data_IF_541971773458
#
_entry.id   IF_541971773458
#
_cell.length_a   1.000
_cell.length_b   1.000
_cell.length_c   1.000
_cell.angle_alpha   90.00
_cell.angle_beta   90.00
_cell.angle_gamma   90.00
#
_symmetry.space_group_name_H-M   'P 1'
#
loop_
_entity.id
_entity.type
_entity.pdbx_description
1 polymer ?
#
# COMPACT_ATOMS: atom_id res chain seq x y z
N UNK A 1 20.28 39.34 -12.90
CA UNK A 1 21.15 39.37 -12.02
C UNK A 1 20.90 40.85 -11.28
N UNK A 2 22.32 40.36 -9.60
CA UNK A 2 21.88 41.32 -8.59
C UNK A 2 23.86 41.00 -8.04
N UNK A 3 23.97 42.02 -8.33
CA UNK A 3 25.71 42.31 -8.24
C UNK A 3 26.77 40.73 -8.52
N UNK A 4 26.29 40.55 -9.72
CA UNK A 4 26.77 39.22 -10.44
C UNK A 4 26.48 38.40 -10.01
N UNK A 5 25.35 38.08 -9.48
CA UNK A 5 25.10 36.83 -9.12
C UNK A 5 23.48 36.38 -9.77
N UNK A 6 22.96 35.18 -10.07
CA UNK A 6 21.79 34.87 -10.79
C UNK A 6 20.61 34.95 -9.55
N UNK A 7 18.93 35.53 -9.95
CA UNK A 7 18.19 36.21 -8.84
C UNK A 7 16.78 35.73 -9.84
N UNK A 8 15.85 35.08 -9.23
CA UNK A 8 14.95 34.76 -9.26
C UNK A 8 13.80 35.93 -8.78
N UNK A 9 12.85 36.34 -8.95
CA UNK A 9 12.04 37.38 -8.59
C UNK A 9 12.49 38.53 -7.69
N UNK A 10 13.75 38.68 -8.18
CA UNK A 10 14.37 39.70 -7.46
C UNK A 10 15.39 39.20 -5.57
N UNK A 11 15.06 38.13 -6.03
CA UNK A 11 16.22 37.52 -4.68
C UNK A 11 17.18 36.38 -5.23
N UNK A 12 18.17 36.57 -4.77
CA UNK A 12 19.39 35.88 -4.85
C UNK A 12 19.24 34.37 -5.01
N UNK A 13 19.61 33.42 -6.08
CA UNK A 13 19.53 31.75 -5.93
C UNK A 13 20.33 31.16 -4.34
N UNK A 14 19.90 30.68 -3.45
CA UNK A 14 20.28 30.25 -2.49
C UNK A 14 20.54 28.94 -2.42
N UNK A 15 21.29 28.09 -1.42
CA UNK A 15 21.44 26.54 -0.78
C UNK A 15 20.47 27.34 0.25
N UNK A 16 19.99 25.25 0.29
CA UNK A 16 19.30 25.01 1.48
C UNK A 16 19.59 25.40 2.92
N UNK A 17 20.55 26.16 3.38
CA UNK A 17 21.09 26.89 4.73
C UNK A 17 21.29 28.51 4.45
N UNK A 18 20.28 28.72 2.86
CA UNK A 18 20.27 30.27 3.02
C UNK A 18 21.45 30.81 2.82
N UNK A 19 22.49 30.68 2.05
CA UNK A 19 23.91 30.97 1.63
C UNK A 19 23.69 31.27 0.00
N UNK A 20 23.93 32.12 -0.46
CA UNK A 20 24.07 31.93 -1.87
C UNK A 20 24.58 30.81 -2.60
N UNK A 21 23.99 30.58 -4.11
CA UNK A 21 24.36 29.17 -4.88
C UNK A 21 25.55 29.89 -5.50
N UNK A 22 26.68 29.16 -5.31
CA UNK A 22 27.75 29.28 -6.41
C UNK A 22 27.49 28.85 -7.45
N UNK A 23 27.28 29.94 -8.32
CA UNK A 23 27.28 29.38 -9.94
C UNK A 23 28.33 29.80 -10.68
N UNK A 24 29.11 29.13 -11.12
CA UNK A 24 30.42 28.82 -11.76
C UNK A 24 30.11 29.66 -13.24
N UNK A 25 29.75 29.52 -14.42
CA UNK A 25 29.63 30.91 -15.05
C UNK A 25 27.74 31.79 -15.09
N UNK A 26 27.66 32.60 -14.53
CA UNK A 26 26.25 33.61 -14.36
C UNK A 26 25.58 34.12 -15.36
N UNK A 27 26.20 34.31 -16.38
CA UNK A 27 26.06 35.35 -17.30
C UNK A 27 25.57 34.06 -18.64
N UNK A 28 26.39 32.65 -18.04
CA UNK A 28 25.71 31.73 -19.12
C UNK A 28 24.53 30.92 -19.04
N UNK A 29 23.88 31.30 -17.30
CA UNK A 29 22.74 30.78 -16.92
C UNK A 29 21.90 30.40 -17.86
N UNK A 30 20.78 29.62 -17.90
CA UNK A 30 19.11 29.53 -18.24
C UNK A 30 18.70 28.93 -17.79
N UNK A 31 17.54 28.86 -17.81
CA UNK A 31 16.63 27.83 -17.35
C UNK A 31 16.21 26.56 -18.91
N UNK A 32 16.32 25.45 -18.20
CA UNK A 32 15.69 23.99 -19.55
C UNK A 32 14.75 23.65 -19.14
N UNK A 33 14.04 24.18 -18.22
CA UNK A 33 11.97 23.71 -17.75
C UNK A 33 11.90 24.36 -16.17
N UNK A 34 11.30 24.62 -16.07
CA UNK A 34 10.57 25.13 -15.01
C UNK A 34 11.55 25.10 -13.56
N UNK A 35 12.19 23.74 -13.04
CA UNK A 35 13.13 23.84 -12.13
C UNK A 35 13.98 23.31 -12.09
N UNK A 36 14.78 23.30 -13.75
CA UNK A 36 16.26 22.76 -13.89
C UNK A 36 16.70 23.93 -14.73
N UNK A 37 17.85 23.98 -14.24
CA UNK A 37 18.53 25.12 -15.20
C UNK A 37 19.81 24.99 -15.13
N UNK A 38 21.02 25.32 -16.13
CA UNK A 38 22.13 25.25 -16.47
C UNK A 38 22.79 26.57 -16.16
N UNK A 39 24.11 26.59 -15.82
CA UNK A 39 25.23 27.36 -16.21
C UNK A 39 26.25 27.56 -17.31
N UNK A 40 25.70 26.53 -18.03
CA UNK A 40 26.76 25.95 -19.06
C UNK A 40 27.83 24.91 -18.38
N UNK A 41 28.28 25.05 -16.78
CA UNK A 41 28.85 23.83 -16.53
C UNK A 41 28.25 23.05 -15.93
N UNK A 42 27.35 23.31 -14.91
CA UNK A 42 26.31 22.35 -13.88
C UNK A 42 25.17 22.67 -14.25
N UNK A 43 24.56 21.50 -13.47
CA UNK A 43 23.17 21.55 -13.82
C UNK A 43 22.17 22.33 -11.89
N UNK A 44 21.53 23.41 -12.32
CA UNK A 44 21.06 24.21 -11.13
C UNK A 44 19.44 24.04 -10.97
N UNK A 45 19.00 22.93 -9.76
CA UNK A 45 18.06 22.77 -9.62
C UNK A 45 17.00 23.10 -8.41
N UNK A 46 16.01 24.31 -8.75
CA UNK A 46 15.19 24.03 -7.70
C UNK A 46 14.44 23.14 -6.87
N UNK A 47 14.58 23.33 -5.68
CA UNK A 47 14.57 22.46 -5.03
C UNK A 47 13.44 22.98 -3.82
N UNK A 48 12.58 22.05 -2.98
CA UNK A 48 11.30 22.61 -1.92
C UNK A 48 11.34 21.68 -1.23
N UNK A 49 11.53 22.47 0.33
CA UNK A 49 11.19 21.29 1.63
C UNK A 49 9.93 22.57 2.52
N UNK A 50 9.45 21.36 3.25
CA UNK A 50 8.36 21.49 3.80
C UNK A 50 6.90 21.66 2.68
N UNK A 51 5.35 20.95 3.33
CA UNK A 51 4.30 20.27 2.15
C UNK A 51 3.80 22.25 2.75
N UNK A 52 3.58 22.75 4.20
CA UNK A 52 3.05 23.72 4.24
C UNK A 52 3.25 24.66 4.38
N UNK A 53 4.40 25.46 4.70
CA UNK A 53 5.15 26.49 3.93
C UNK A 53 6.38 26.06 3.48
N UNK A 54 6.57 26.33 1.45
CA UNK A 54 7.20 26.10 0.53
C UNK A 54 8.90 27.22 0.90
N UNK A 55 9.53 26.16 1.63
CA UNK A 55 11.04 26.94 1.64
C UNK A 55 11.59 26.18 0.15
N UNK A 56 11.64 26.97 -0.36
CA UNK A 56 12.46 27.22 -1.93
C UNK A 56 13.43 27.39 -1.89
N UNK A 57 14.87 26.43 -2.43
CA UNK A 57 16.05 26.65 -2.85
C UNK A 57 16.45 25.90 -3.52
N UNK A 58 17.94 26.42 -4.05
CA UNK A 58 18.61 25.77 -5.07
C UNK A 58 20.04 24.91 -4.79
N UNK A 59 19.90 24.18 -5.85
CA UNK A 59 21.73 23.04 -5.82
C UNK A 59 22.11 22.96 -6.50
N UNK A 60 23.64 22.70 -6.85
CA UNK A 60 23.95 22.41 -8.23
C UNK A 60 24.25 20.89 -8.04
N UNK A 61 24.48 20.61 -9.45
CA UNK A 61 24.86 19.16 -9.87
C UNK A 61 25.25 19.54 -10.48
N UNK A 62 27.12 19.09 -10.59
CA UNK A 62 28.29 19.25 -11.06
C UNK A 62 28.66 17.60 -11.73
N UNK A 63 29.47 17.83 -12.78
CA UNK A 63 29.81 16.24 -13.70
C UNK A 63 28.91 15.47 -14.17
N UNK A 64 27.97 16.65 -14.43
CA UNK A 64 26.73 15.85 -15.51
C UNK A 64 26.95 16.08 -17.43
N UNK A 65 26.22 14.59 -17.66
CA UNK A 65 26.79 15.38 -18.81
C UNK A 65 25.66 15.71 -19.50
N UNK A 66 26.37 17.26 -19.80
CA UNK A 66 25.45 18.18 -20.17
C UNK A 66 24.62 17.81 -21.78
N UNK A 67 25.38 17.34 -22.43
CA UNK A 67 25.39 16.99 -23.92
C UNK A 67 23.86 16.37 -24.44
N UNK A 68 24.12 15.81 -22.98
CA UNK A 68 23.34 14.17 -23.28
C UNK A 68 22.11 14.73 -22.13
N UNK A 69 21.81 15.57 -21.23
CA UNK A 69 21.34 15.81 -20.31
C UNK A 69 19.35 16.35 -20.75
N UNK A 70 18.68 15.73 -20.56
CA UNK A 70 16.94 15.92 -20.54
C UNK A 70 16.18 16.07 -19.51
N UNK A 71 15.54 17.08 -19.64
CA UNK A 71 14.87 17.06 -18.38
C UNK A 71 13.16 16.33 -18.69
N UNK A 72 12.98 15.58 -17.76
CA UNK A 72 11.28 14.70 -18.34
C UNK A 72 10.17 14.97 -17.74
N UNK A 73 10.24 16.05 -16.51
CA UNK A 73 9.22 16.61 -15.57
C UNK A 73 9.67 17.59 -14.90
N UNK A 74 9.16 18.11 -14.12
CA UNK A 74 9.55 18.68 -12.67
C UNK A 74 10.46 18.46 -11.99
N UNK A 75 10.20 17.07 -11.73
CA UNK A 75 10.77 16.34 -10.34
C UNK A 75 12.19 15.42 -11.22
N UNK A 76 11.78 14.73 -12.81
CA UNK A 76 12.90 14.02 -12.66
C UNK A 76 13.52 14.60 -13.92
N UNK A 77 15.12 14.13 -14.53
CA UNK A 77 16.46 14.50 -15.41
C UNK A 77 16.78 13.24 -15.25
N UNK A 78 17.42 13.43 -16.94
CA UNK A 78 18.70 11.86 -16.72
C UNK A 78 19.55 12.89 -18.19
N UNK A 79 20.90 11.94 -17.75
CA UNK A 79 21.78 12.35 -18.68
C UNK A 79 22.10 10.51 -19.43
N UNK A 80 22.82 10.40 -19.98
CA UNK A 80 23.20 8.96 -20.70
C UNK A 80 23.52 8.46 -19.79
N UNK A 81 23.87 8.80 -18.33
CA UNK A 81 24.84 7.44 -17.62
C UNK A 81 24.01 7.40 -16.28
N UNK A 82 23.30 8.60 -15.96
CA UNK A 82 22.24 8.47 -14.32
C UNK A 82 20.94 9.25 -14.56
N UNK A 83 19.78 9.21 -13.99
CA UNK A 83 18.90 9.86 -13.29
C UNK A 83 18.99 10.83 -11.93
N UNK A 84 18.26 12.15 -12.22
CA UNK A 84 18.36 13.01 -11.01
C UNK A 84 16.63 13.00 -10.95
N UNK A 85 16.52 12.98 -9.17
CA UNK A 85 15.78 13.64 -8.93
C UNK A 85 15.42 14.98 -8.31
N UNK A 86 14.48 15.55 -8.18
CA UNK A 86 14.83 17.23 -7.93
C UNK A 86 15.07 17.54 -6.37
N UNK A 87 15.24 16.50 -5.66
CA UNK A 87 15.99 16.61 -4.28
C UNK A 87 17.57 16.37 -4.21
N UNK A 88 18.10 16.27 -5.36
CA UNK A 88 19.61 15.85 -5.44
C UNK A 88 20.13 14.42 -5.17
N UNK A 89 18.86 13.88 -5.48
CA UNK A 89 18.95 12.36 -5.35
C UNK A 89 19.89 11.64 -7.04
N UNK A 90 20.79 11.06 -6.93
CA UNK A 90 21.05 10.54 -7.84
C UNK A 90 20.91 9.31 -8.43
N UNK A 91 20.38 8.98 -9.27
CA UNK A 91 19.59 7.44 -9.51
C UNK A 91 20.52 6.52 -10.89
N UNK A 92 20.47 5.61 -10.08
CA UNK A 92 21.34 4.37 -11.79
C UNK A 92 19.96 3.51 -12.45
N UNK A 93 20.37 3.80 -13.44
CA UNK A 93 19.00 3.16 -13.80
C UNK A 93 19.52 2.32 -15.12
N UNK A 94 18.80 1.40 -15.65
CA UNK A 94 19.39 0.31 -16.80
C UNK A 94 18.56 0.19 -17.78
N UNK A 95 18.98 0.49 -19.36
CA UNK A 95 18.14 0.51 -20.18
C UNK A 95 17.40 1.98 -20.56
N UNK A 96 16.48 2.06 -20.71
CA UNK A 96 15.93 3.13 -20.87
C UNK A 96 15.55 3.94 -19.71
N UNK A 97 15.44 4.94 -18.99
CA UNK A 97 14.64 5.64 -17.95
C UNK A 97 13.93 6.71 -18.52
N UNK A 98 12.83 6.19 -18.08
CA UNK A 98 11.61 7.69 -18.83
C UNK A 98 10.33 7.39 -17.59
N UNK A 99 9.88 8.44 -17.98
CA UNK A 99 8.43 8.75 -17.01
C UNK A 99 7.31 7.19 -17.06
N UNK A 100 6.36 6.92 -16.09
CA UNK A 100 6.05 6.28 -16.38
C UNK A 100 4.67 6.57 -16.73
N UNK A 101 3.52 5.80 -18.19
CA UNK A 101 2.50 6.49 -18.69
C UNK A 101 1.07 6.47 -17.88
N UNK A 102 0.86 7.22 -16.89
CA UNK A 102 -0.20 7.22 -16.52
C UNK A 102 -1.71 7.32 -17.06
N UNK A 103 -2.62 6.58 -17.21
CA UNK A 103 -3.81 6.41 -17.61
C UNK A 103 -5.12 7.19 -17.46
N UNK A 104 -5.46 8.08 -17.96
CA UNK A 104 -6.80 8.11 -17.19
C UNK A 104 -8.54 7.64 -18.40
N UNK A 105 -9.21 7.25 -17.03
CA UNK A 105 -10.54 6.49 -18.40
C UNK A 105 -11.50 7.18 -17.87
N UNK A 106 -12.39 7.46 -18.82
CA UNK A 106 -13.88 7.80 -18.86
C UNK A 106 -14.73 6.69 -18.66
N UNK A 107 -15.46 6.99 -18.53
CA UNK A 107 -16.51 5.29 -17.76
C UNK A 107 -17.92 5.61 -18.28
N UNK A 108 -18.38 4.54 -18.58
CA UNK A 108 -20.31 4.78 -18.51
C UNK A 108 -20.90 4.88 -17.54
N UNK A 109 -22.09 4.55 -17.50
CA UNK A 109 -23.41 4.55 -16.36
C UNK A 109 -22.57 3.05 -15.65
N UNK A 110 -22.40 1.73 -16.44
CA UNK A 110 -22.18 0.47 -15.93
C UNK A 110 -20.56 0.34 -15.63
N UNK A 111 -19.55 1.62 -15.75
CA UNK A 111 -18.16 1.67 -15.47
C UNK A 111 -17.70 1.18 -16.22
N UNK A 112 -17.74 0.81 -18.05
CA UNK A 112 -16.95 0.10 -19.11
C UNK A 112 -16.13 1.31 -19.41
N UNK A 113 -15.15 1.02 -20.04
CA UNK A 113 -14.09 2.55 -20.94
C UNK A 113 -14.83 2.99 -21.87
N UNK A 114 -15.00 3.86 -21.66
CA UNK A 114 -15.62 4.72 -22.86
C UNK A 114 -14.41 5.35 -24.03
N UNK A 115 -13.69 5.64 -22.94
CA UNK A 115 -12.28 6.55 -23.84
C UNK A 115 -10.83 6.60 -22.69
N UNK A 116 -9.50 6.53 -23.25
CA UNK A 116 -8.69 6.46 -22.40
C UNK A 116 -7.66 7.31 -23.11
N UNK A 117 -6.84 8.48 -22.11
CA UNK A 117 -5.40 9.24 -22.42
C UNK A 117 -4.37 8.74 -21.63
N UNK A 118 -3.42 9.01 -22.39
CA UNK A 118 -2.15 8.91 -21.40
C UNK A 118 -1.56 9.75 -21.33
N UNK A 119 -1.01 10.50 -20.20
CA UNK A 119 -0.14 11.45 -19.92
C UNK A 119 1.77 11.34 -19.00
N UNK A 120 2.26 12.05 -19.06
CA UNK A 120 3.89 11.23 -18.01
C UNK A 120 3.49 11.60 -16.94
N UNK A 121 3.37 10.30 -15.71
CA UNK A 121 3.31 10.25 -14.57
C UNK A 121 4.28 11.37 -13.42
N UNK A 122 3.83 12.14 -13.38
CA UNK A 122 4.36 13.21 -12.18
C UNK A 122 5.21 12.72 -11.19
N UNK A 123 4.97 11.52 -10.69
CA UNK A 123 5.73 11.24 -9.20
C UNK A 123 7.05 9.91 -9.42
N UNK A 124 6.01 8.82 -10.52
CA UNK A 124 6.54 7.44 -11.03
C UNK A 124 7.32 7.64 -12.38
N UNK A 125 8.64 6.87 -12.29
CA UNK A 125 9.70 6.57 -13.57
C UNK A 125 9.85 5.14 -13.16
N UNK A 126 10.13 4.69 -14.30
CA UNK A 126 10.56 3.51 -14.56
C UNK A 126 11.76 2.89 -15.81
N UNK A 127 12.62 2.01 -15.84
CA UNK A 127 13.45 1.55 -16.52
C UNK A 127 13.28 0.55 -16.70
N UNK A 128 14.00 -0.39 -17.60
CA UNK A 128 13.95 -1.54 -18.21
C UNK A 128 14.24 -2.90 -16.96
N UNK A 129 14.02 -2.32 -15.99
CA UNK A 129 14.57 -3.19 -14.58
C UNK A 129 13.51 -2.74 -13.56
N UNK A 130 13.14 -1.41 -12.76
CA UNK A 130 12.79 -1.05 -12.22
C UNK A 130 11.58 0.14 -11.85
N UNK A 131 11.54 0.39 -10.62
CA UNK A 131 10.19 1.12 -10.43
C UNK A 131 10.90 2.31 -9.85
N UNK A 132 10.35 3.20 -9.82
CA UNK A 132 10.66 4.71 -9.38
C UNK A 132 9.93 5.38 -8.19
N UNK A 133 9.73 5.93 -7.66
CA UNK A 133 8.20 6.98 -7.04
C UNK A 133 8.99 7.63 -6.22
N UNK A 134 9.22 9.10 -6.55
CA UNK A 134 10.07 10.40 -5.64
C UNK A 134 10.76 10.24 -5.37
N UNK A 135 11.89 9.77 -6.69
CA UNK A 135 13.42 9.52 -6.42
C UNK A 135 14.20 8.43 -5.72
N UNK A 136 12.84 7.15 -5.29
CA UNK A 136 13.24 6.06 -4.69
C UNK A 136 12.94 4.79 -5.43
N UNK A 137 14.16 4.25 -5.74
CA UNK A 137 13.59 2.29 -6.43
C UNK A 137 12.52 2.03 -5.11
N UNK A 138 11.13 1.96 -5.98
CA UNK A 138 10.12 0.94 -5.45
C UNK A 138 10.10 -0.61 -5.47
N UNK A 139 10.90 -1.08 -3.56
CA UNK A 139 11.58 -2.71 -3.80
C UNK A 139 10.54 -3.54 -4.09
N UNK A 140 10.77 -5.04 -4.57
CA UNK A 140 9.78 -5.77 -4.95
C UNK A 140 8.63 -5.75 -6.46
N UNK A 141 8.90 -4.29 -6.40
CA UNK A 141 8.29 -4.08 -8.05
C UNK A 141 9.06 -4.71 -9.23
N UNK A 142 7.97 -5.06 -10.01
CA UNK A 142 9.03 -5.29 -11.55
C UNK A 142 8.64 -4.26 -12.33
N UNK A 143 9.99 -3.82 -12.94
CA UNK A 143 9.69 -2.54 -14.15
C UNK A 143 8.98 -3.02 -14.88
N UNK A 144 9.91 -4.07 -16.32
CA UNK A 144 9.19 -4.43 -17.66
C UNK A 144 7.20 -4.31 -17.19
N UNK A 145 6.52 -5.26 -16.22
CA UNK A 145 5.37 -4.99 -16.24
C UNK A 145 4.74 -3.78 -15.67
N UNK A 146 5.28 -2.92 -14.69
CA UNK A 146 4.51 -1.94 -14.08
C UNK A 146 3.75 -1.15 -14.90
N UNK A 147 2.50 -0.61 -14.59
CA UNK A 147 1.73 0.22 -15.19
C UNK A 147 0.33 0.48 -14.63
N UNK A 148 0.27 1.98 -14.73
CA UNK A 148 -1.24 2.41 -13.69
C UNK A 148 -2.43 1.85 -14.17
N UNK A 149 -3.31 1.66 -13.34
CA UNK A 149 -4.15 1.19 -13.39
C UNK A 149 -5.47 2.09 -13.94
N UNK A 150 -5.48 3.83 -13.30
CA UNK A 150 -6.23 4.40 -12.70
C UNK A 150 -6.31 5.17 -11.62
N UNK A 151 -6.34 6.33 -11.63
CA UNK A 151 -6.95 7.58 -10.23
C UNK A 151 -5.07 6.90 -9.50
N UNK A 152 -5.49 5.98 -8.39
CA UNK A 152 -3.78 6.49 -7.41
C UNK A 152 -3.67 4.77 -7.51
N UNK A 153 -4.24 4.14 -8.38
CA UNK A 153 -3.68 2.38 -8.61
C UNK A 153 -2.64 1.95 -9.56
N UNK A 154 -1.98 1.31 -9.29
CA UNK A 154 -0.70 0.50 -10.28
C UNK A 154 -0.47 -1.09 -9.91
N UNK A 155 0.19 -1.94 -10.80
CA UNK A 155 -0.08 -2.95 -11.02
C UNK A 155 1.65 -3.20 -11.32
N UNK A 156 1.77 -4.13 -10.99
CA UNK A 156 2.42 -5.06 -11.89
C UNK A 156 2.49 -6.65 -12.27
N UNK A 157 3.00 -7.85 -12.71
CA UNK A 157 2.63 -8.66 -13.23
C UNK A 157 2.63 -9.67 -11.64
N UNK A 158 2.89 -9.13 -10.61
CA UNK A 158 3.09 -9.84 -9.13
C UNK A 158 2.33 -9.06 -8.06
N UNK A 159 1.82 -7.75 -8.10
CA UNK A 159 1.49 -7.06 -7.06
C UNK A 159 0.83 -5.83 -7.75
N UNK A 160 -0.70 -5.68 -6.50
CA UNK A 160 -1.01 -4.26 -7.10
C UNK A 160 -0.62 -3.03 -5.96
N UNK A 161 -0.69 -1.63 -6.43
CA UNK A 161 -0.28 -0.76 -5.40
C UNK A 161 -1.39 -0.10 -5.24
N UNK A 162 -1.75 1.04 -3.95
CA UNK A 162 -2.11 2.07 -3.99
C UNK A 162 -1.03 3.08 -3.59
N UNK A 163 -0.61 4.09 -4.81
CA UNK A 163 0.55 4.81 -4.97
C UNK A 163 1.62 3.79 -5.00
N UNK A 164 2.68 4.42 -3.71
CA UNK A 164 3.54 2.99 -3.53
C UNK A 164 3.84 2.24 -2.46
N UNK A 165 2.66 1.94 -1.57
CA UNK A 165 2.19 1.09 -1.04
C UNK A 165 1.63 -0.40 -1.76
N UNK A 166 2.04 -1.59 -1.68
CA UNK A 166 1.73 -2.89 -2.40
C UNK A 166 0.58 -3.27 -1.50
N UNK A 167 -0.74 -3.58 -2.15
CA UNK A 167 -2.13 -4.53 -1.51
C UNK A 167 -1.93 -6.13 -1.53
N UNK A 168 -2.44 -6.45 -0.57
CA UNK A 168 -2.37 -8.14 -0.65
C UNK A 168 -3.97 -8.26 -1.45
N UNK A 169 -3.93 -8.63 -2.47
CA UNK A 169 -4.99 -8.52 -3.50
C UNK A 169 -5.18 -9.30 -4.45
N UNK A 170 -6.08 -9.99 -5.07
CA UNK A 170 -5.37 -10.81 -5.99
C UNK A 170 -5.89 -10.02 -7.73
N UNK A 171 -4.47 -10.32 -7.85
CA UNK A 171 -3.75 -9.40 -8.86
C UNK A 171 -4.58 -9.52 -10.73
N UNK A 172 -4.80 -10.63 -10.47
CA UNK A 172 -5.67 -10.80 -12.03
C UNK A 172 -7.13 -10.49 -12.43
N UNK A 173 -7.71 -10.21 -10.90
CA UNK A 173 -9.22 -10.04 -11.04
C UNK A 173 -8.82 -8.38 -10.45
N UNK A 174 -8.19 -7.83 -10.00
CA UNK A 174 -8.19 -6.60 -9.25
C UNK A 174 -9.27 -5.06 -10.47
N UNK A 175 -10.43 -4.74 -9.60
CA UNK A 175 -11.06 -3.91 -10.30
C UNK A 175 -10.45 -2.42 -10.06
N UNK A 176 -10.38 -1.49 -10.81
CA UNK A 176 -10.29 0.03 -10.38
C UNK A 176 -11.64 0.75 -11.24
N UNK A 177 -12.74 1.30 -11.09
CA UNK A 177 -13.74 1.78 -11.69
C UNK A 177 -14.40 2.73 -10.88
N UNK A 178 -15.21 3.59 -11.78
CA UNK A 178 -15.68 5.05 -11.72
C UNK A 178 -17.09 5.18 -12.04
N UNK A 179 -18.56 4.96 -12.10
CA UNK A 179 -19.59 4.78 -12.95
C UNK A 179 -19.86 6.57 -12.70
N UNK A 180 -20.24 7.00 -14.00
CA UNK A 180 -20.57 7.85 -14.47
C UNK A 180 -22.53 7.92 -13.89
N UNK A 181 -23.08 9.37 -13.22
CA UNK A 181 -24.27 8.97 -12.82
C UNK A 181 -25.01 10.33 -13.53
N UNK A 182 -24.36 10.82 -14.93
CA UNK A 182 -24.91 12.02 -15.55
C UNK A 182 -24.41 13.05 -14.95
N UNK A 183 -24.71 14.43 -16.06
CA UNK A 183 -24.47 15.84 -15.74
C UNK A 183 -22.69 15.99 -14.89
N UNK A 184 -21.66 15.17 -15.57
CA UNK A 184 -20.50 14.59 -15.06
C UNK A 184 -20.42 14.24 -13.61
N UNK A 185 -21.84 13.73 -12.87
CA UNK A 185 -21.28 13.56 -11.35
C UNK A 185 -20.38 12.08 -11.93
N UNK A 186 -19.88 11.49 -10.40
CA UNK A 186 -19.48 10.63 -10.87
C UNK A 186 -19.61 9.01 -9.15
N UNK A 187 -19.90 8.28 -9.11
CA UNK A 187 -19.76 7.23 -7.89
C UNK A 187 -18.78 7.35 -6.83
N UNK A 188 -18.56 7.34 -5.89
CA UNK A 188 -17.49 6.26 -5.23
C UNK A 188 -16.77 5.62 -6.17
N UNK A 189 -15.25 6.08 -6.08
CA UNK A 189 -14.42 4.57 -6.83
C UNK A 189 -14.99 3.38 -6.33
N UNK A 190 -14.76 2.88 -6.86
CA UNK A 190 -14.94 1.07 -7.34
C UNK A 190 -13.61 0.08 -6.96
N UNK A 191 -12.86 0.14 -6.10
CA UNK A 191 -12.09 -0.73 -6.31
C UNK A 191 -12.36 -2.40 -5.25
N UNK A 192 -11.37 -2.79 -6.04
CA UNK A 192 -11.74 -4.90 -4.82
C UNK A 192 -11.24 -5.52 -6.11
N UNK A 193 -11.47 -7.17 -5.54
CA UNK A 193 -10.81 -8.10 -6.26
C UNK A 193 -12.02 -8.56 -6.26
N UNK A 194 -11.92 -10.14 -6.84
CA UNK A 194 -12.93 -11.49 -6.98
C UNK A 194 -13.43 -11.55 -5.06
N UNK A 195 -12.58 -11.45 -4.34
CA UNK A 195 -12.89 -11.73 -2.87
C UNK A 195 -13.54 -10.67 -2.16
N UNK A 196 -13.91 -9.64 -2.94
CA UNK A 196 -14.61 -8.13 -2.43
C UNK A 196 -13.97 -7.00 -2.60
N UNK A 197 -14.38 -5.89 -2.58
CA UNK A 197 -14.15 -4.86 -2.25
C UNK A 197 -13.35 -4.30 -1.42
N UNK A 198 -12.33 -3.15 -1.93
CA UNK A 198 -11.54 -2.85 -0.83
C UNK A 198 -11.93 -1.12 -0.49
N UNK A 199 -11.21 -0.93 0.90
CA UNK A 199 -11.66 0.49 1.24
C UNK A 199 -13.57 1.06 2.07
N UNK A 200 -13.68 -0.39 1.79
CA UNK A 200 -15.12 -0.31 2.86
C UNK A 200 -14.84 -1.03 4.22
N UNK A 201 -15.43 -0.28 5.48
CA UNK A 201 -15.00 -0.68 6.50
C UNK A 201 -15.82 -2.11 6.86
N UNK A 202 -15.41 -3.03 6.17
CA UNK A 202 -15.44 -4.35 5.99
C UNK A 202 -16.97 -4.73 5.48
N UNK A 203 -18.46 -3.96 5.88
CA UNK A 203 -19.79 -4.50 5.34
C UNK A 203 -19.87 -4.01 4.01
N UNK A 204 -20.06 -4.99 2.75
CA UNK A 204 -21.03 -4.92 1.65
C UNK A 204 -22.39 -4.18 2.52
N UNK A 205 -22.34 -3.49 2.34
CA UNK A 205 -23.98 -2.52 2.79
C UNK A 205 -24.63 -2.55 1.35
N UNK A 206 -25.89 -1.82 1.59
CA UNK A 206 -26.84 -2.00 0.74
C UNK A 206 -26.66 -0.87 -0.33
N UNK A 207 -25.99 -0.09 -0.20
CA UNK A 207 -25.47 1.22 -0.35
C UNK A 207 -24.45 0.27 -2.15
N UNK A 208 -22.96 -0.18 -0.73
CA UNK A 208 -21.97 -0.34 -2.03
C UNK A 208 -22.56 -1.61 -2.54
N UNK A 209 -23.27 -2.32 -2.37
CA UNK A 209 -23.82 -3.95 -2.88
C UNK A 209 -24.66 -3.06 -4.47
N UNK A 210 -25.51 -2.18 -4.35
CA UNK A 210 -26.61 -1.26 -5.55
C UNK A 210 -25.49 -0.64 -6.33
N UNK A 211 -24.12 -0.11 -6.01
CA UNK A 211 -22.95 0.33 -6.73
C UNK A 211 -22.05 -0.63 -7.52
N UNK A 212 -21.86 -2.01 -6.72
CA UNK A 212 -21.32 -2.78 -7.72
C UNK A 212 -22.33 -3.32 -9.04
N UNK A 213 -23.54 -3.36 -8.84
CA UNK A 213 -24.23 -4.35 -9.10
C UNK A 213 -24.70 -3.96 -10.56
N UNK A 214 -24.43 -2.45 -10.70
CA UNK A 214 -24.75 -2.13 -11.78
C UNK A 214 -23.25 -1.78 -12.74
N UNK A 215 -22.26 -2.18 -11.93
CA UNK A 215 -20.63 -2.68 -12.31
C UNK A 215 -21.16 -4.03 -13.20
N UNK A 216 -21.03 -4.99 -12.23
CA UNK A 216 -21.35 -6.56 -12.49
C UNK A 216 -22.33 -6.53 -13.67
N UNK A 217 -22.87 -6.39 -13.64
CA UNK A 217 -24.23 -6.14 -14.68
C UNK A 217 -24.12 -5.69 -16.33
N UNK A 218 -22.89 -5.00 -16.29
CA UNK A 218 -22.86 -4.38 -17.57
C UNK A 218 -21.33 -5.44 -17.48
N UNK A 219 -21.14 -6.62 -17.08
CA UNK A 219 -19.87 -6.92 -17.48
C UNK A 219 -19.89 -8.56 -16.91
N UNK A 220 -20.66 -8.56 -17.71
CA UNK A 220 -20.89 -10.56 -18.04
C UNK A 220 -20.20 -11.50 -18.12
N UNK A 221 -18.53 -11.26 -18.94
CA UNK A 221 -17.41 -12.00 -18.76
C UNK A 221 -16.50 -12.23 -17.46
N UNK A 222 -17.23 -11.27 -16.66
CA UNK A 222 -16.85 -11.62 -15.25
C UNK A 222 -17.32 -12.51 -14.24
N UNK A 223 -17.24 -13.47 -13.80
CA UNK A 223 -17.42 -14.76 -13.03
C UNK A 223 -16.88 -14.68 -11.63
N UNK A 224 -17.45 -15.67 -10.71
CA UNK A 224 -16.40 -15.87 -9.64
C UNK A 224 -16.19 -14.93 -8.61
N UNK A 225 -16.83 -13.76 -8.58
CA UNK A 225 -16.71 -12.49 -7.59
C UNK A 225 -17.51 -12.73 -6.64
N UNK A 226 -17.26 -11.97 -5.65
CA UNK A 226 -17.86 -12.02 -4.21
C UNK A 226 -19.63 -11.58 -4.49
N UNK A 227 -19.59 -10.99 -5.56
CA UNK A 227 -20.85 -10.13 -5.82
C UNK A 227 -22.10 -11.50 -6.64
N UNK A 228 -21.24 -12.48 -7.25
CA UNK A 228 -22.12 -13.48 -7.57
C UNK A 228 -22.28 -14.53 -6.38
N UNK A 229 -21.39 -14.63 -5.80
CA UNK A 229 -21.46 -15.54 -4.51
C UNK A 229 -22.60 -14.85 -3.75
N UNK A 230 -22.62 -13.92 -3.28
CA UNK A 230 -23.55 -13.42 -2.70
C UNK A 230 -25.62 -13.29 -3.25
N UNK A 231 -25.45 -13.55 -4.64
CA UNK A 231 -26.67 -13.77 -5.60
C UNK A 231 -26.90 -15.19 -5.69
N UNK A 232 -25.75 -16.60 -5.28
CA UNK A 232 -26.46 -17.88 -5.11
C UNK A 232 -27.41 -18.27 -4.74
N UNK A 233 -28.22 -18.82 -4.76
CA UNK A 233 -29.35 -19.24 -3.84
C UNK A 233 -28.92 -20.42 -2.81
N UNK A 234 -29.04 -19.84 -1.40
CA UNK A 234 -28.94 -20.05 -0.36
C UNK A 234 -29.87 -21.16 0.03
N UNK A 235 -29.15 -22.60 0.35
CA UNK A 235 -30.43 -23.25 0.99
C UNK A 235 -30.70 -23.03 2.27
N UNK A 236 -32.00 -22.07 2.27
CA UNK A 236 -32.60 -22.00 3.43
C UNK A 236 -32.81 -22.90 4.10
N UNK A 237 -32.48 -23.76 5.16
CA UNK A 237 -32.84 -24.24 6.31
C UNK A 237 -32.69 -23.22 7.30
N UNK A 238 -33.48 -22.76 8.09
CA UNK A 238 -33.34 -22.13 9.29
C UNK A 238 -32.57 -22.58 10.35
N UNK A 239 -30.98 -22.22 10.32
CA UNK A 239 -30.26 -23.12 11.03
C UNK A 239 -30.39 -22.20 12.41
N UNK A 240 -30.47 -22.86 13.20
CA UNK A 240 -30.17 -21.84 14.85
C UNK A 240 -28.92 -21.11 14.59
N UNK A 241 -28.69 -20.09 15.14
CA UNK A 241 -27.40 -19.33 14.85
C UNK A 241 -26.66 -19.75 16.06
N UNK A 242 -25.23 -20.18 15.47
CA UNK A 242 -24.31 -20.97 16.40
C UNK A 242 -23.39 -20.08 17.07
N UNK A 243 -23.29 -19.41 18.15
CA UNK A 243 -22.23 -18.45 18.70
C UNK A 243 -20.68 -19.72 18.52
N UNK A 244 -20.17 -19.02 18.01
CA UNK A 244 -18.20 -19.28 17.60
C UNK A 244 -17.10 -18.02 18.74
N UNK A 245 -18.02 -17.36 19.15
CA UNK A 245 -16.72 -16.11 20.10
C UNK A 245 -16.47 -15.00 19.52
N UNK A 246 -16.13 -14.29 20.22
CA UNK A 246 -16.07 -12.27 19.88
C UNK A 246 -16.63 -11.80 19.32
N UNK A 247 -18.14 -12.24 19.94
CA UNK A 247 -19.37 -11.39 18.67
C UNK A 247 -20.01 -12.45 17.72
N UNK A 248 -19.53 -13.38 17.32
CA UNK A 248 -19.78 -13.51 16.00
C UNK A 248 -20.73 -14.80 15.88
N UNK A 249 -21.48 -14.94 15.56
CA UNK A 249 -22.34 -16.29 14.85
C UNK A 249 -23.02 -16.91 13.91
N UNK A 250 -22.80 -17.86 13.36
CA UNK A 250 -22.51 -18.74 12.15
C UNK A 250 -23.97 -19.02 12.04
N UNK A 251 -24.67 -19.00 10.96
CA UNK A 251 -26.13 -19.37 10.29
C UNK A 251 -25.85 -19.71 8.60
N UNK A 252 -26.44 -19.25 7.70
CA UNK A 252 -26.71 -19.53 6.53
C UNK A 252 -25.55 -18.29 6.25
N UNK A 253 -25.72 -17.19 6.93
CA UNK A 253 -24.56 -16.33 6.77
C UNK A 253 -23.71 -16.31 8.19
N UNK A 254 -22.34 -15.17 7.92
CA UNK A 254 -21.82 -14.73 9.02
C UNK A 254 -22.74 -13.47 10.14
N UNK A 255 -22.90 -13.65 11.60
CA UNK A 255 -23.11 -12.83 12.14
C UNK A 255 -22.40 -11.52 12.84
N UNK A 256 -22.50 -10.54 13.53
CA UNK A 256 -21.23 -9.99 14.05
C UNK A 256 -22.40 -9.07 14.98
N UNK A 257 -22.14 -9.37 16.09
CA UNK A 257 -23.11 -8.25 17.03
C UNK A 257 -24.52 -8.80 16.86
N UNK A 258 -25.01 -9.70 16.30
CA UNK A 258 -26.40 -9.98 15.95
C UNK A 258 -26.79 -9.19 14.13
N UNK A 259 -26.04 -8.47 13.28
CA UNK A 259 -25.95 -8.10 12.32
C UNK A 259 -25.01 -9.15 11.13
N UNK A 260 -26.28 -9.12 10.15
CA UNK A 260 -25.63 -9.77 8.73
C UNK A 260 -24.34 -9.43 8.32
N UNK A 261 -23.45 -9.93 8.03
CA UNK A 261 -22.35 -9.28 7.21
C UNK A 261 -22.19 -10.40 5.98
N UNK A 262 -22.56 -9.25 4.99
CA UNK A 262 -22.29 -9.69 3.85
C UNK A 262 -20.87 -9.68 2.97
N UNK A 263 -20.54 -11.04 2.57
CA UNK A 263 -19.48 -10.49 1.70
C UNK A 263 -18.90 -11.98 2.35
N UNK A 264 -18.51 -12.57 3.68
CA UNK A 264 -18.33 -13.79 4.25
C UNK A 264 -18.96 -14.94 4.01
N UNK A 265 -18.10 -15.96 3.81
CA UNK A 265 -18.50 -17.24 3.49
C UNK A 265 -18.17 -18.35 5.36
N UNK A 266 -19.25 -18.15 5.28
CA UNK A 266 -20.05 -18.46 6.63
C UNK A 266 -19.74 -20.29 6.52
N UNK A 267 -19.45 -20.91 6.15
CA UNK A 267 -18.81 -22.37 5.33
C UNK A 267 -17.44 -22.59 5.87
N UNK A 268 -16.54 -21.48 5.92
CA UNK A 268 -15.37 -21.55 6.05
C UNK A 268 -14.75 -20.86 7.18
N UNK A 269 -15.36 -19.82 7.44
CA UNK A 269 -15.10 -18.33 8.47
C UNK A 269 -14.78 -19.33 9.76
N UNK A 270 -13.58 -19.05 10.53
CA UNK A 270 -13.78 -19.25 11.21
C UNK A 270 -12.43 -17.97 12.40
N UNK A 271 -12.44 -18.00 13.46
CA UNK A 271 -11.50 -17.58 14.37
C UNK A 271 -10.54 -18.14 14.20
N UNK A 272 -9.43 -16.69 14.36
CA UNK A 272 -7.85 -16.95 14.13
C UNK A 272 -6.98 -17.00 15.26
N UNK A 273 -7.97 -15.34 15.87
CA UNK A 273 -7.40 -14.49 17.64
C UNK A 273 -8.49 -13.96 17.12
N UNK A 274 -8.18 -13.25 18.50
CA UNK A 274 -9.16 -12.51 19.38
C UNK A 274 -9.22 -11.28 18.42
N UNK A 275 -8.16 -10.87 17.74
CA UNK A 275 -8.59 -9.88 16.35
C UNK A 275 -8.63 -10.04 15.09
N UNK A 276 -8.56 -11.18 14.63
CA UNK A 276 -8.67 -11.66 13.20
C UNK A 276 -9.28 -13.12 13.54
N UNK A 277 -10.05 -12.77 12.10
CA UNK A 277 -10.48 -14.03 11.42
C UNK A 277 -10.60 -13.98 10.00
N UNK A 278 -10.66 -14.86 9.68
CA UNK A 278 -11.07 -15.34 7.81
C UNK A 278 -11.66 -16.65 7.51
N UNK A 279 -11.87 -16.57 6.08
CA UNK A 279 -12.68 -17.64 5.08
C UNK A 279 -12.03 -18.07 4.00
N UNK A 280 -12.11 -18.48 3.13
CA UNK A 280 -12.07 -18.98 2.00
C UNK A 280 -11.54 -17.90 1.08
N UNK A 281 -11.83 -16.57 1.22
CA UNK A 281 -11.70 -15.69 0.70
C UNK A 281 -10.78 -14.46 1.05
N UNK A 282 -10.65 -14.84 2.60
CA UNK A 282 -9.25 -13.87 3.17
C UNK A 282 -9.30 -13.32 4.00
N UNK A 283 -8.56 -12.53 4.89
CA UNK A 283 -8.26 -12.59 6.34
C UNK A 283 -8.69 -11.24 6.58
N UNK A 284 -9.41 -11.05 7.86
CA UNK A 284 -10.24 -9.93 8.27
C UNK A 284 -9.47 -9.26 9.61
N UNK A 285 -9.78 -8.27 9.94
CA UNK A 285 -9.36 -7.43 11.25
C UNK A 285 -10.29 -7.36 11.99
N UNK A 286 -10.56 -8.09 13.39
CA UNK A 286 -12.11 -7.54 13.86
C UNK A 286 -12.11 -6.20 14.67
N UNK A 287 -12.83 -5.36 14.47
CA UNK A 287 -12.72 -3.78 15.20
C UNK A 287 -12.81 -3.95 16.46
N UNK A 288 -11.73 -3.30 17.14
CA UNK A 288 -11.67 -3.37 18.85
C UNK A 288 -12.07 -2.25 19.37
N UNK A 289 -12.35 -1.05 18.89
CA UNK A 289 -13.32 0.04 19.20
C UNK A 289 -14.40 0.11 18.65
N UNK A 290 -15.82 0.05 18.80
CA UNK A 290 -16.95 0.49 18.09
C UNK A 290 -17.56 -0.80 17.57
N UNK A 291 -17.30 -1.71 18.40
CA UNK A 291 -17.60 -3.36 17.57
C UNK A 291 -18.92 -3.58 17.11
N UNK A 292 -19.80 -2.67 18.11
CA UNK A 292 -21.59 -2.48 18.00
C UNK A 292 -21.78 -2.01 16.28
N UNK A 293 -20.81 -1.03 15.89
CA UNK A 293 -21.09 -0.24 14.73
C UNK A 293 -19.87 -0.25 13.64
N UNK A 294 -19.27 -0.69 14.01
CA UNK A 294 -17.82 -1.33 12.73
C UNK A 294 -17.71 -3.24 12.53
N UNK A 295 -17.19 -3.15 11.64
CA UNK A 295 -17.35 -4.82 11.45
C UNK A 295 -16.20 -4.81 10.86
N UNK A 296 -15.60 -5.94 10.67
CA UNK A 296 -14.02 -6.83 10.52
C UNK A 296 -13.98 -6.26 9.20
N UNK A 297 -12.49 -5.74 8.98
CA UNK A 297 -11.81 -4.88 7.15
C UNK A 297 -11.16 -6.05 6.68
N UNK A 298 -11.42 -6.32 5.37
CA UNK A 298 -10.19 -7.13 5.04
C UNK A 298 -9.12 -6.74 4.26
N UNK A 299 -8.07 -7.03 4.74
CA UNK A 299 -6.76 -6.56 4.44
C UNK A 299 -5.72 -7.72 3.71
N UNK A 300 -6.37 -9.12 3.51
CA UNK A 300 -5.73 -9.97 2.32
C UNK A 300 -6.50 -10.68 1.80
N UNK A 301 -6.28 -11.31 0.81
CA UNK A 301 -6.88 -12.27 -0.14
C UNK A 301 -6.43 -13.62 0.07
N UNK A 302 -5.80 -13.80 1.26
CA UNK A 302 -4.89 -14.94 1.43
C UNK A 302 -6.50 -16.15 2.62
N UNK A 303 -6.67 -17.35 2.05
CA UNK A 303 -7.10 -18.16 2.77
C UNK A 303 -6.98 -18.56 4.16
N UNK A 304 -7.82 -18.42 4.84
CA UNK A 304 -8.23 -18.70 6.19
C UNK A 304 -7.29 -20.07 6.88
N UNK A 305 -7.45 -20.66 5.51
CA UNK A 305 -7.08 -22.28 6.09
C UNK A 305 -5.76 -22.68 6.27
N UNK A 306 -4.53 -21.36 5.68
CA UNK A 306 -3.52 -21.76 5.62
C UNK A 306 -2.83 -21.18 6.85
N UNK A 307 -3.56 -20.33 7.72
CA UNK A 307 -3.31 -20.02 9.02
C UNK A 307 -3.46 -20.08 10.08
N UNK A 308 -2.70 -20.50 11.41
CA UNK A 308 -3.17 -20.88 12.50
C UNK A 308 -2.39 -19.99 13.55
N UNK A 309 -3.11 -19.81 14.88
CA UNK A 309 -2.47 -19.09 15.86
C UNK A 309 -1.34 -20.14 16.26
N UNK A 310 -0.23 -19.87 16.84
CA UNK A 310 0.80 -20.29 17.70
C UNK A 310 0.60 -19.84 19.29
N UNK A 311 -0.48 -18.94 19.46
CA UNK A 311 -1.17 -18.34 21.03
C UNK A 311 -0.68 -17.01 20.78
N UNK A 312 -1.67 -16.06 21.25
CA UNK A 312 -1.66 -14.65 20.97
C UNK A 312 -0.28 -14.36 21.55
N UNK A 313 0.26 -13.07 20.59
CA UNK A 313 -0.23 -12.11 19.39
C UNK A 313 0.85 -13.22 18.31
N UNK A 314 1.00 -14.32 18.16
CA UNK A 314 1.30 -14.69 17.02
C UNK A 314 0.35 -15.88 16.11
N UNK A 315 0.88 -15.67 14.99
CA UNK A 315 0.33 -16.57 13.99
C UNK A 315 1.49 -17.07 12.88
N UNK A 316 0.73 -18.54 12.52
CA UNK A 316 1.72 -18.76 11.18
C UNK A 316 1.16 -19.38 10.25
N UNK A 317 1.30 -18.99 8.21
CA UNK A 317 0.82 -19.83 7.47
C UNK A 317 1.65 -21.07 7.15
N UNK A 318 2.28 -21.31 8.16
CA UNK A 318 2.80 -22.87 7.47
C UNK A 318 5.06 -22.56 7.29
N UNK A 319 5.12 -21.54 7.10
CA UNK A 319 5.90 -20.59 5.88
C UNK A 319 7.18 -20.07 6.93
N UNK A 320 5.83 -18.79 7.45
CA UNK A 320 7.03 -17.93 8.35
C UNK A 320 6.12 -17.39 9.48
N UNK A 321 6.46 -17.17 10.51
CA UNK A 321 5.81 -16.52 11.57
C UNK A 321 5.52 -15.04 11.40
N UNK A 322 4.01 -14.40 12.18
CA UNK A 322 3.81 -13.16 11.86
C UNK A 322 3.00 -12.96 13.14
N UNK A 323 3.50 -11.43 13.37
CA UNK A 323 2.99 -10.90 15.06
C UNK A 323 2.19 -9.58 14.81
N UNK A 324 1.40 -9.64 16.00
CA UNK A 324 0.58 -8.66 15.85
C UNK A 324 1.46 -7.78 17.26
N UNK A 325 2.14 -6.85 16.76
CA UNK A 325 2.75 -5.58 17.43
C UNK A 325 1.91 -5.23 17.95
N UNK A 326 0.70 -4.77 17.31
CA UNK A 326 -0.10 -3.80 18.01
C UNK A 326 -1.92 -4.33 17.71
N UNK A 327 -2.21 -4.72 19.05
CA UNK A 327 -3.50 -6.07 18.87
C UNK A 327 -4.13 -5.79 17.88
N UNK A 328 -4.58 -4.75 17.04
CA UNK A 328 -5.56 -4.22 16.12
C UNK A 328 -4.84 -4.05 14.97
N UNK A 329 -3.55 -4.43 14.75
CA UNK A 329 -3.05 -3.53 13.28
C UNK A 329 -2.66 -5.04 12.36
N UNK A 330 -2.38 -4.97 10.99
CA UNK A 330 -2.33 -6.23 10.42
C UNK A 330 -1.16 -6.80 10.95
N UNK A 331 -0.88 -7.92 11.02
CA UNK A 331 0.26 -9.06 11.72
C UNK A 331 1.09 -8.85 10.47
N UNK A 332 2.26 -8.92 10.84
CA UNK A 332 3.88 -8.49 10.22
C UNK A 332 4.56 -9.61 10.14
N UNK A 333 4.95 -9.59 9.92
CA UNK A 333 5.91 -10.86 9.53
C UNK A 333 7.16 -10.83 9.93
N UNK A 334 7.51 -11.94 10.69
CA UNK A 334 8.82 -11.69 11.36
C UNK A 334 10.17 -12.24 10.91
N UNK A 335 10.80 -11.53 10.10
CA UNK A 335 12.21 -12.09 9.11
C UNK A 335 12.93 -12.67 10.17
N UNK A 336 13.42 -12.72 11.16
CA UNK A 336 14.39 -13.72 11.97
C UNK A 336 13.74 -14.88 12.65
N UNK A 337 12.37 -15.16 12.38
CA UNK A 337 11.66 -16.46 13.27
C UNK A 337 11.73 -17.65 12.20
N UNK A 338 12.70 -18.57 13.64
CA UNK A 338 12.25 -19.86 12.77
C UNK A 338 11.54 -20.89 13.47
N UNK A 339 10.39 -20.99 12.44
CA UNK A 339 9.14 -21.34 12.66
C UNK A 339 9.09 -22.87 13.22
N UNK A 340 10.20 -23.95 13.10
CA UNK A 340 10.70 -24.77 13.62
C UNK A 340 11.05 -24.58 15.27
N UNK A 341 11.79 -23.74 15.25
CA UNK A 341 12.24 -23.86 16.84
C UNK A 341 10.98 -22.48 17.93
N UNK A 342 10.18 -21.97 16.89
CA UNK A 342 9.26 -21.02 17.65
C UNK A 342 7.73 -21.14 18.66
N UNK A 343 7.79 -20.99 19.61
CA UNK A 343 7.23 -21.34 20.95
C UNK A 343 6.53 -20.19 21.28
N UNK A 344 5.63 -19.81 21.52
CA UNK A 344 4.81 -18.89 21.91
C UNK A 344 4.67 -19.32 23.52
N UNK A 345 5.36 -18.17 24.55
CA UNK A 345 5.20 -18.36 26.13
C UNK A 345 3.90 -17.65 26.67
N UNK A 346 3.10 -17.24 26.00
CA UNK A 346 1.77 -16.12 26.28
C UNK A 346 2.30 -14.39 26.46
N UNK A 347 1.52 -13.94 26.48
CA UNK A 347 1.26 -12.80 27.50
C UNK A 347 2.84 -11.90 26.31
N UNK A 348 2.95 -12.06 24.85
CA UNK A 348 3.81 -11.43 23.67
C UNK A 348 4.79 -11.92 24.04
N UNK A 349 5.54 -12.88 24.85
CA UNK A 349 6.77 -13.28 24.90
C UNK A 349 6.68 -14.87 23.97
N UNK A 350 7.76 -14.97 23.50
CA UNK A 350 7.98 -16.38 22.30
C UNK A 350 9.33 -16.57 22.80
N UNK A 351 9.99 -17.76 22.31
CA UNK A 351 11.32 -18.22 22.64
C UNK A 351 11.71 -18.80 20.86
N UNK A 352 12.98 -18.30 20.58
CA UNK A 352 13.02 -18.94 19.33
C UNK A 352 14.34 -19.46 19.48
N UNK A 353 15.31 -20.80 18.79
CA UNK A 353 16.73 -21.18 19.37
C UNK A 353 17.19 -20.47 20.42
N UNK A 354 17.27 -20.53 21.22
CA UNK A 354 16.80 -20.38 23.03
C UNK A 354 17.13 -19.01 23.05
N UNK A 355 16.66 -17.70 22.03
CA UNK A 355 16.57 -16.39 22.36
C UNK A 355 15.00 -16.21 23.11
N UNK A 356 15.08 -15.25 23.66
CA UNK A 356 13.40 -14.69 24.15
C UNK A 356 13.11 -13.77 23.10
N UNK A 357 12.11 -13.49 22.36
CA UNK A 357 11.94 -12.40 21.78
C UNK A 357 10.41 -11.92 22.54
N UNK A 358 10.14 -10.88 22.24
CA UNK A 358 9.50 -10.12 22.98
C UNK A 358 8.53 -9.27 22.03
N UNK A 359 7.35 -8.74 21.48
CA UNK A 359 6.23 -7.73 20.91
C UNK A 359 7.09 -6.73 20.82
N UNK A 360 7.59 -6.05 22.03
CA UNK A 360 8.18 -4.48 22.23
C UNK A 360 9.63 -4.49 21.97
N UNK A 361 10.31 -5.66 21.17
CA UNK A 361 12.08 -5.69 20.86
C UNK A 361 12.39 -6.91 20.43
N UNK A 362 13.21 -7.36 19.99
CA UNK A 362 14.28 -8.53 19.55
C UNK A 362 15.35 -7.93 20.77
N UNK A 363 15.45 -8.80 21.81
CA UNK A 363 16.73 -8.12 22.77
C UNK A 363 17.44 -9.37 23.03
N UNK A 364 19.32 -9.33 22.82
CA UNK A 364 19.59 -9.95 22.91
C UNK A 364 19.96 -10.90 23.96
N UNK A 365 20.31 -12.02 24.02
CA UNK A 365 20.51 -13.06 25.19
C UNK A 365 21.60 -12.60 26.73
N UNK A 366 22.27 -11.27 26.51
CA UNK A 366 23.35 -10.65 27.71
C UNK A 366 21.88 -10.18 29.69
N UNK A 367 20.51 -10.15 29.03
CA UNK A 367 20.29 -9.95 30.30
C UNK A 367 19.27 -11.11 30.86
N UNK A 368 20.27 -12.53 31.02
CA UNK A 368 19.77 -13.30 31.84
C UNK A 368 19.45 -13.28 33.37
N UNK A 369 19.40 -12.31 33.86
CA UNK A 369 19.69 -12.64 35.70
C UNK A 369 18.45 -12.09 36.17
N UNK A 370 17.26 -11.24 35.54
CA UNK A 370 16.59 -10.54 36.93
C UNK A 370 14.94 -11.00 36.50
N UNK A 371 14.64 -12.04 36.01
CA UNK A 371 13.40 -12.30 35.43
C UNK A 371 12.50 -13.46 35.85
N UNK A 372 13.60 -15.00 36.06
CA UNK A 372 13.34 -15.84 36.53
C UNK A 372 12.61 -16.31 37.73
N UNK A 373 12.30 -14.90 38.17
CA UNK A 373 11.15 -14.93 39.38
C UNK A 373 9.84 -14.95 39.17
N UNK A 374 9.16 -14.79 37.58
CA UNK A 374 7.87 -14.20 37.67
C UNK A 374 7.16 -15.40 36.70
N UNK A 375 7.79 -16.43 36.62
CA UNK A 375 7.42 -17.36 35.80
C UNK A 375 7.09 -19.03 36.58
N UNK A 376 7.48 -18.47 38.15
CA UNK A 376 7.02 -19.37 39.08
C UNK A 376 6.27 -19.29 40.24
N UNK A 377 4.85 -18.98 39.85
CA UNK A 377 3.99 -19.00 40.82
C UNK A 377 2.89 -19.58 40.17
N UNK A 378 2.73 -21.15 40.65
CA UNK A 378 1.41 -22.21 40.25
C UNK A 378 0.18 -21.02 40.93
N UNK A 379 -0.93 -21.22 39.46
CA UNK A 379 -1.88 -20.44 40.75
C UNK A 379 -2.67 -21.38 41.53
N UNK A 380 -3.20 -21.10 42.97
CA UNK A 380 -4.32 -21.98 43.63
C UNK A 380 -5.05 -22.30 42.92
N UNK A 381 -5.83 -23.43 42.81
CA UNK A 381 -6.81 -23.98 42.47
C UNK A 381 -7.79 -23.62 43.39
N UNK A 382 -9.08 -23.10 42.90
CA UNK A 382 -10.45 -23.52 43.75
C UNK A 382 -11.55 -23.03 42.38
#
# INVERSE_FOLDING_TARGET
MISGQVCRGGVVLHQKDGSPLPIANPDGFQMLAWRWGTDGHSVIVQAQQGSSIAYEYFYRIDNVDLATFSVLNERYAKDARRAYYLTGKTLRYVGDFRLLNRVQSVFDAGGRILSQSEAADPYFAVDDQFVYCNGTRLRGADGPSFRHLGFDYYADRHRVYRRSKPLDVDVESFVVAQLERGEGNYSPLLVGDRHGPLGSDGVIDDTMLQEWSAYFEAHPQLQDYWWHRLQAPSVSTAQALRSIGSGFELGSQVHFHGRPINGLDAGSFKLLDTHLCGDANGLYLIPFHRAETRVPERFSSACADHYRALGGPYLTDGQRVFCHSVFYQVPEPMAKADLASFESCGHGWARDKGRCITTAQERSPSTRRTLASWAATPSPRH
#
